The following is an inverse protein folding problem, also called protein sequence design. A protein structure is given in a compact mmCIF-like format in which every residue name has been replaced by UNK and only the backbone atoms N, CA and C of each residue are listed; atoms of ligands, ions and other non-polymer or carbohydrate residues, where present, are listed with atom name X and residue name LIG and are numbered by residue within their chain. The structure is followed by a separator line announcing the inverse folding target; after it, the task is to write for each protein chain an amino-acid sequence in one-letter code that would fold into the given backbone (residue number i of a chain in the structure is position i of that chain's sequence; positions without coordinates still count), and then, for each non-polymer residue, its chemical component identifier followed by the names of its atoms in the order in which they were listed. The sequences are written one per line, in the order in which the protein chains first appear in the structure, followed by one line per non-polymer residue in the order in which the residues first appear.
data_IF_598649621137
#
_entry.id   IF_598649621137
#
_cell.length_a   1.000
_cell.length_b   1.000
_cell.length_c   1.000
_cell.angle_alpha   90.00
_cell.angle_beta   90.00
_cell.angle_gamma   90.00
#
_symmetry.space_group_name_H-M   'P 1'
#
loop_
_entity.id
_entity.type
_entity.pdbx_description
1 polymer ?
#
# COMPACT_ATOMS: atom_id res chain seq x y z
N UNK A 1 23.96 -7.10 -54.40
CA UNK A 1 23.28 -5.68 -53.90
C UNK A 1 21.60 -5.83 -53.00
N UNK A 2 20.77 -6.44 -53.56
CA UNK A 2 19.09 -6.90 -53.34
C UNK A 2 19.28 -7.21 -52.29
N UNK A 3 20.30 -8.48 -51.95
CA UNK A 3 19.99 -9.29 -50.18
C UNK A 3 20.11 -8.34 -49.41
N UNK A 4 21.30 -7.41 -49.75
CA UNK A 4 21.81 -6.74 -48.66
C UNK A 4 21.19 -6.03 -47.98
N UNK A 5 20.17 -5.63 -48.85
CA UNK A 5 19.14 -4.42 -48.50
C UNK A 5 18.41 -5.10 -47.87
N UNK A 6 17.43 -5.96 -48.19
CA UNK A 6 16.32 -6.57 -47.64
C UNK A 6 16.92 -6.78 -45.76
N UNK A 7 18.11 -7.39 -45.65
CA UNK A 7 18.78 -7.58 -44.47
C UNK A 7 18.67 -6.72 -43.72
N UNK A 8 18.87 -5.40 -44.19
CA UNK A 8 19.37 -4.28 -43.65
C UNK A 8 17.67 -3.65 -43.15
N UNK A 9 17.08 -4.01 -43.88
CA UNK A 9 15.27 -3.49 -43.98
C UNK A 9 14.79 -4.40 -42.68
N UNK A 10 15.15 -5.30 -42.67
CA UNK A 10 14.32 -6.52 -41.87
C UNK A 10 15.25 -6.26 -40.31
N UNK A 11 16.22 -6.07 -40.35
CA UNK A 11 16.73 -5.27 -38.72
C UNK A 11 16.40 -4.41 -38.51
N UNK A 12 16.47 -3.29 -39.11
CA UNK A 12 15.46 -2.12 -38.95
C UNK A 12 14.09 -2.33 -38.30
N UNK A 13 13.22 -2.89 -38.91
CA UNK A 13 12.20 -3.01 -38.50
C UNK A 13 12.04 -3.83 -36.86
N UNK A 14 13.24 -4.90 -37.16
CA UNK A 14 13.15 -5.90 -35.97
C UNK A 14 13.35 -4.86 -34.68
N UNK A 15 14.81 -4.04 -35.05
CA UNK A 15 15.04 -3.32 -34.12
C UNK A 15 13.91 -2.27 -33.74
N UNK A 16 13.21 -1.49 -34.11
CA UNK A 16 12.27 -0.69 -33.99
C UNK A 16 10.66 -1.35 -33.02
N UNK A 17 10.92 -2.69 -33.65
CA UNK A 17 9.98 -3.78 -32.65
C UNK A 17 10.30 -3.78 -31.46
N UNK A 18 11.24 -4.31 -31.40
CA UNK A 18 11.90 -4.59 -30.17
C UNK A 18 12.17 -3.07 -29.19
N UNK A 19 12.59 -2.17 -29.85
CA UNK A 19 13.29 -0.69 -29.11
C UNK A 19 11.51 -0.59 -28.52
N UNK A 20 10.50 -0.24 -29.44
CA UNK A 20 8.56 -0.35 -29.56
C UNK A 20 8.81 -0.73 -28.02
N UNK A 21 8.50 -1.83 -28.11
CA UNK A 21 8.23 -2.53 -26.87
C UNK A 21 9.09 -2.66 -25.66
N UNK A 22 10.46 -2.52 -25.62
CA UNK A 22 11.22 -2.29 -24.21
C UNK A 22 11.10 -0.67 -23.58
N UNK A 23 10.08 -0.07 -24.91
CA UNK A 23 9.93 1.68 -24.93
C UNK A 23 8.74 1.82 -24.18
N UNK A 24 7.89 0.79 -24.15
CA UNK A 24 6.50 0.52 -23.89
C UNK A 24 6.40 -0.16 -22.52
N UNK A 25 7.39 -0.85 -22.44
CA UNK A 25 7.83 -1.46 -20.78
C UNK A 25 8.19 -1.05 -20.07
N UNK A 26 9.58 -0.25 -20.42
CA UNK A 26 10.29 1.02 -19.20
C UNK A 26 9.44 2.35 -19.24
N UNK A 27 8.57 2.81 -19.86
CA UNK A 27 8.00 3.89 -19.82
C UNK A 27 6.78 3.90 -18.42
N UNK A 28 6.51 2.87 -17.96
CA UNK A 28 5.55 2.64 -17.23
C UNK A 28 4.08 3.61 -16.69
N UNK A 29 3.22 2.97 -17.49
CA UNK A 29 2.26 3.54 -17.54
C UNK A 29 1.46 4.68 -16.37
N UNK A 30 0.59 5.45 -16.37
CA UNK A 30 -0.10 5.95 -15.74
C UNK A 30 0.05 5.70 -14.16
N UNK A 31 0.41 6.31 -13.02
CA UNK A 31 -0.05 5.99 -11.85
C UNK A 31 -2.40 5.65 -11.40
N UNK A 32 -2.17 5.82 -10.75
CA UNK A 32 -3.93 5.42 -10.22
C UNK A 32 -4.49 6.36 -10.44
N UNK A 33 -4.09 6.99 -9.72
CA UNK A 33 -4.92 8.93 -9.12
C UNK A 33 -4.98 9.03 -10.99
N UNK A 34 -3.44 9.46 -11.56
CA UNK A 34 -4.32 9.77 -12.80
C UNK A 34 -4.77 9.24 -13.98
N UNK A 35 -5.09 8.18 -13.74
CA UNK A 35 -5.86 6.69 -14.74
C UNK A 35 -7.32 7.02 -14.53
N UNK A 36 -7.55 7.32 -13.34
CA UNK A 36 -8.39 7.72 -12.07
C UNK A 36 -9.29 9.02 -13.32
N UNK A 37 -8.33 9.91 -13.51
CA UNK A 37 -9.11 11.27 -13.82
C UNK A 37 -8.93 11.65 -15.68
N UNK A 38 -8.50 10.05 -15.77
CA UNK A 38 -8.63 10.35 -17.11
C UNK A 38 -9.95 9.21 -17.83
N UNK A 39 -10.39 8.83 -16.51
CA UNK A 39 -11.28 7.57 -17.05
C UNK A 39 -10.86 6.36 -17.26
N UNK A 40 -9.49 6.16 -17.42
CA UNK A 40 -9.00 4.74 -17.69
C UNK A 40 -8.77 4.12 -16.54
N UNK A 41 -9.85 3.88 -15.42
CA UNK A 41 -9.60 3.15 -14.34
C UNK A 41 -10.69 3.10 -13.62
N UNK A 42 -11.55 1.94 -13.14
CA UNK A 42 -12.27 1.78 -12.23
C UNK A 42 -12.10 0.86 -10.67
N UNK A 43 -12.19 1.35 -9.71
CA UNK A 43 -11.71 1.03 -8.40
C UNK A 43 -13.01 0.46 -7.62
N UNK A 44 -13.04 -0.71 -7.37
CA UNK A 44 -13.88 -1.34 -6.71
C UNK A 44 -13.79 -2.11 -5.57
N UNK A 45 -14.37 -2.13 -4.45
CA UNK A 45 -14.41 -2.67 -3.14
C UNK A 45 -14.76 -4.07 -3.25
N UNK A 46 -13.75 -4.93 -3.21
CA UNK A 46 -14.25 -6.55 -3.26
C UNK A 46 -14.42 -7.17 -1.61
N UNK A 47 -14.04 -7.20 -0.71
CA UNK A 47 -13.78 -7.42 0.49
C UNK A 47 -15.08 -6.29 0.90
N UNK A 48 -15.78 -7.16 2.30
CA UNK A 48 -16.21 -6.46 3.30
C UNK A 48 -15.50 -6.18 4.67
N UNK A 49 -16.36 -5.30 5.90
CA UNK A 49 -15.55 -4.39 6.45
C UNK A 49 -15.37 -6.35 7.82
N UNK A 50 -13.88 -6.19 8.26
CA UNK A 50 -13.84 -7.21 9.23
C UNK A 50 -12.60 -8.12 8.95
N UNK A 51 -12.69 -7.82 7.25
CA UNK A 51 -11.32 -8.78 6.42
C UNK A 51 -10.29 -7.99 6.49
N UNK A 52 -9.26 -8.58 6.93
CA UNK A 52 -7.88 -8.02 7.01
C UNK A 52 -6.87 -8.84 6.00
N UNK A 53 -6.21 -8.77 5.28
CA UNK A 53 -6.09 -7.61 4.40
C UNK A 53 -7.41 -7.41 3.96
N UNK A 54 -8.07 -6.15 3.31
CA UNK A 54 -9.04 -5.81 2.33
C UNK A 54 -8.77 -6.51 0.63
N UNK A 55 -9.62 -6.21 -0.56
CA UNK A 55 -9.26 -6.22 -1.62
C UNK A 55 -10.13 -5.71 -2.64
N UNK A 56 -9.27 -5.36 -2.95
CA UNK A 56 -10.08 -4.15 -4.08
C UNK A 56 -10.06 -4.78 -6.07
N UNK A 57 -10.86 -4.41 -6.69
CA UNK A 57 -10.47 -4.66 -8.26
C UNK A 57 -10.41 -3.97 -8.80
N UNK A 58 -9.09 -3.51 -9.38
CA UNK A 58 -8.61 -2.41 -10.54
C UNK A 58 -8.94 -2.84 -11.44
N UNK A 59 -9.93 -2.46 -12.37
CA UNK A 59 -10.02 -2.41 -13.87
C UNK A 59 -10.02 -1.61 -14.39
N UNK A 60 -9.08 -1.86 -15.72
CA UNK A 60 -7.86 -1.17 -16.44
C UNK A 60 -8.67 -1.14 -17.96
N UNK A 61 -9.90 -0.34 -18.61
CA UNK A 61 -10.31 -0.78 -19.76
C UNK A 61 -9.53 0.40 -20.28
N UNK A 62 -8.48 0.61 -20.17
CA UNK A 62 -7.37 1.43 -21.20
C UNK A 62 -6.29 0.76 -21.82
N UNK A 63 -5.61 1.00 -23.14
CA UNK A 63 -4.82 0.71 -23.55
C UNK A 63 -3.06 0.56 -22.78
N UNK A 64 -3.17 1.33 -21.65
CA UNK A 64 -1.91 1.21 -21.30
C UNK A 64 -1.82 0.87 -19.67
N UNK A 65 -0.76 -0.09 -19.42
CA UNK A 65 -0.75 -0.70 -18.28
C UNK A 65 -0.74 0.85 -17.29
N UNK A 66 -1.80 0.41 -15.72
CA UNK A 66 -1.86 1.63 -14.60
C UNK A 66 -0.90 0.82 -13.28
N UNK A 67 -0.21 1.74 -13.13
CA UNK A 67 0.14 1.47 -12.00
C UNK A 67 -0.20 1.83 -10.76
N UNK A 68 -0.57 0.65 -9.77
CA UNK A 68 -0.71 0.88 -8.23
C UNK A 68 0.33 0.88 -7.42
N UNK A 69 0.80 1.69 -6.53
CA UNK A 69 1.60 2.32 -5.70
C UNK A 69 0.99 2.03 -4.58
N UNK A 70 2.32 1.16 -3.67
CA UNK A 70 2.10 1.04 -2.13
C UNK A 70 1.51 2.70 -1.59
N UNK A 71 0.39 2.68 -0.40
CA UNK A 71 0.42 4.01 0.53
C UNK A 71 -0.68 4.74 -0.32
N UNK A 72 -1.19 4.46 -1.78
CA UNK A 72 -2.25 5.20 -2.38
C UNK A 72 -3.54 5.23 -1.14
N UNK A 73 -3.95 5.97 -1.31
CA UNK A 73 -5.41 6.61 -0.48
C UNK A 73 -6.34 6.35 -1.40
N UNK A 74 -7.27 5.63 -0.88
CA UNK A 74 -8.84 5.35 -1.88
C UNK A 74 -9.62 5.69 -0.62
N UNK A 75 -10.54 6.60 -1.19
CA UNK A 75 -11.56 7.11 -0.73
C UNK A 75 -12.87 6.25 -1.19
N UNK A 76 -13.73 6.79 0.02
CA UNK A 76 -15.46 6.51 -0.80
C UNK A 76 -16.74 7.70 -0.16
N UNK A 77 -17.37 7.68 -0.68
CA UNK A 77 -18.25 8.66 0.06
C UNK A 77 -19.34 7.42 0.87
N UNK A 78 -19.40 6.27 0.61
CA UNK A 78 -20.47 5.23 0.83
C UNK A 78 -19.73 4.33 1.87
N UNK A 79 -18.04 4.08 1.50
CA UNK A 79 -17.62 3.10 2.08
C UNK A 79 -16.60 3.69 3.52
N UNK A 80 -16.15 2.90 3.88
CA UNK A 80 -14.58 3.34 4.78
C UNK A 80 -13.45 3.31 3.86
N UNK A 81 -12.65 4.59 4.19
CA UNK A 81 -11.31 4.71 3.28
C UNK A 81 -10.52 3.30 3.74
N UNK A 82 -9.82 3.02 2.15
CA UNK A 82 -8.59 1.94 2.02
C UNK A 82 -7.08 2.81 1.89
N UNK A 83 -6.07 2.05 1.88
CA UNK A 83 -4.78 2.23 1.37
C UNK A 83 -4.16 0.94 0.84
N UNK A 84 -3.69 1.00 -0.30
CA UNK A 84 -3.26 -0.07 -1.40
C UNK A 84 -1.94 -0.49 -0.54
N UNK A 85 -1.73 -1.77 -0.19
CA UNK A 85 -0.77 -2.48 0.60
C UNK A 85 0.49 -3.22 -0.59
N UNK A 86 0.54 -2.82 -1.81
CA UNK A 86 1.13 -3.70 -3.12
C UNK A 86 1.65 -2.84 -3.73
N UNK A 87 3.14 -2.87 -4.14
CA UNK A 87 2.93 -2.10 -5.98
C UNK A 87 3.05 -3.35 -7.02
N UNK A 88 1.72 -2.94 -7.56
CA UNK A 88 1.73 -4.08 -8.44
C UNK A 88 1.02 -2.85 -10.38
N UNK A 89 1.25 -3.85 -10.83
CA UNK A 89 0.76 -2.79 -12.63
C UNK A 89 -0.69 -3.87 -12.80
N UNK A 90 -1.63 -3.27 -13.20
CA UNK A 90 -2.54 -3.58 -14.17
C UNK A 90 -2.46 -3.56 -15.62
N UNK A 91 -2.68 -4.58 -16.34
CA UNK A 91 -2.06 -4.89 -18.21
C UNK A 91 -3.44 -4.25 -18.32
N UNK A 92 -3.01 -3.35 -19.61
CA UNK A 92 -4.18 -3.05 -20.63
C UNK A 92 -5.35 -4.05 -20.42
N UNK A 93 -6.51 -3.81 -20.68
CA UNK A 93 -8.04 -4.11 -20.95
C UNK A 93 -7.82 -5.50 -20.01
N UNK A 94 -7.83 -5.03 -18.51
CA UNK A 94 -7.74 -6.49 -18.04
C UNK A 94 -8.19 -5.68 -16.35
N UNK A 95 -8.14 -6.26 -15.35
CA UNK A 95 -8.13 -6.43 -14.43
C UNK A 95 -7.38 -7.49 -13.05
N UNK A 96 -7.31 -6.53 -12.18
CA UNK A 96 -6.67 -7.45 -11.08
C UNK A 96 -7.10 -7.45 -9.71
N UNK A 97 -6.83 -7.80 -9.27
CA UNK A 97 -6.98 -7.95 -7.57
C UNK A 97 -6.12 -7.36 -6.90
N UNK A 98 -5.96 -6.21 -5.91
CA UNK A 98 -5.23 -5.22 -5.44
C UNK A 98 -5.67 -5.67 -3.92
N UNK A 99 -4.36 -5.80 -2.81
CA UNK A 99 -4.49 -6.04 -1.49
C UNK A 99 -4.55 -4.37 -1.13
N UNK A 100 -5.08 -4.26 0.33
CA UNK A 100 -5.50 -3.09 0.93
C UNK A 100 -5.36 -2.95 2.24
N UNK A 101 -5.42 -2.08 3.07
CA UNK A 101 -5.82 -2.05 4.70
C UNK A 101 -6.50 -0.72 4.88
N UNK A 102 -7.81 -0.89 5.68
CA UNK A 102 -8.24 0.10 6.10
C UNK A 102 -7.59 1.19 6.99
N UNK A 103 -7.82 2.49 6.39
CA UNK A 103 -7.55 3.54 6.86
C UNK A 103 -8.44 4.42 8.02
N UNK A 104 -9.35 4.01 7.94
CA UNK A 104 -11.13 4.56 8.79
C UNK A 104 -11.22 3.40 9.68
N UNK A 105 -10.82 3.11 10.92
CA UNK A 105 -11.60 2.29 11.74
C UNK A 105 -12.76 2.28 12.45
N UNK A 106 -13.31 3.57 12.63
CA UNK A 106 -14.45 4.23 12.77
C UNK A 106 -15.89 3.85 11.64
N UNK A 107 -15.12 3.56 10.33
CA UNK A 107 -16.14 3.34 9.18
C UNK A 107 -15.97 1.89 8.72
N UNK A 108 -17.25 1.52 8.76
CA UNK A 108 -17.13 0.38 7.93
C UNK A 108 -16.74 0.52 6.38
N UNK A 109 -15.69 -0.47 5.92
CA UNK A 109 -15.97 -0.84 4.59
C UNK A 109 -17.13 -1.58 3.36
N UNK A 110 -17.40 -1.46 2.62
CA UNK A 110 -18.37 -2.04 1.88
C UNK A 110 -17.98 -3.08 0.71
N UNK A 111 -18.04 -3.63 0.43
CA UNK A 111 -18.58 -4.79 -0.29
C UNK A 111 -18.84 -3.84 -1.91
N UNK A 112 -18.66 -3.97 -2.89
CA UNK A 112 -19.13 -3.09 -3.94
C UNK A 112 -18.81 -1.73 -4.25
N UNK A 113 -18.51 -0.86 -3.14
CA UNK A 113 -18.38 0.52 -3.02
C UNK A 113 -17.11 0.77 -4.34
N UNK A 114 -17.72 2.25 -4.61
CA UNK A 114 -16.75 2.61 -5.83
C UNK A 114 -15.92 3.49 -4.94
N UNK A 115 -14.46 3.45 -5.83
CA UNK A 115 -13.47 4.15 -4.52
C UNK A 115 -12.70 5.35 -5.49
N UNK A 116 -12.19 6.02 -5.28
CA UNK A 116 -11.06 7.06 -5.87
C UNK A 116 -9.79 7.42 -5.35
N UNK A 117 -9.13 7.39 -5.69
CA UNK A 117 -7.45 8.13 -5.73
C UNK A 117 -7.68 9.45 -4.89
N UNK A 118 -7.22 9.22 -3.89
CA UNK A 118 -7.00 10.89 -3.15
C UNK A 118 -5.69 11.03 -2.69
N UNK A 119 -4.47 10.78 -3.13
CA UNK A 119 -3.34 10.74 -3.06
C UNK A 119 -2.27 9.53 -2.32
N UNK A 120 -1.57 10.17 -1.33
CA UNK A 120 -0.33 8.79 -0.77
C UNK A 120 -0.58 9.35 0.97
N UNK A 121 -0.35 8.25 1.41
CA UNK A 121 -0.30 8.48 2.94
C UNK A 121 1.35 8.99 3.42
N UNK A 122 0.86 9.37 4.35
CA UNK A 122 2.15 9.82 4.91
C UNK A 122 3.28 8.97 4.88
N UNK A 123 4.73 9.79 4.99
CA UNK A 123 6.08 8.60 4.51
C UNK A 123 6.50 7.27 5.91
N UNK A 124 5.91 7.09 7.34
CA UNK A 124 6.42 6.78 8.40
C UNK A 124 4.60 5.65 7.88
N UNK A 125 3.52 5.85 7.67
CA UNK A 125 2.43 4.58 7.24
C UNK A 125 2.65 4.05 6.42
N UNK A 126 3.62 4.88 4.86
CA UNK A 126 3.64 4.40 3.98
C UNK A 126 5.02 3.09 4.12
N UNK A 127 6.03 3.60 4.87
CA UNK A 127 7.40 2.30 5.33
C UNK A 127 6.51 1.51 6.44
N UNK A 128 5.64 1.43 6.84
CA UNK A 128 4.36 0.39 8.12
C UNK A 128 3.97 -0.54 6.57
N UNK A 129 3.50 0.19 5.86
CA UNK A 129 2.52 -0.91 4.56
C UNK A 129 3.62 -1.63 3.99
N UNK A 130 4.81 -0.71 3.18
CA UNK A 130 5.58 -1.14 2.28
C UNK A 130 6.59 -2.67 3.16
N UNK A 131 6.95 -2.44 4.05
CA UNK A 131 7.68 -3.06 5.20
C UNK A 131 6.63 -4.49 5.97
N UNK A 132 5.63 -4.66 5.51
CA UNK A 132 4.53 -5.71 5.75
C UNK A 132 4.48 -6.57 4.66
N UNK A 133 4.17 -7.68 4.80
CA UNK A 133 3.41 -8.89 3.85
C UNK A 133 2.24 -9.25 4.25
N UNK A 134 1.03 -8.78 3.28
CA UNK A 134 -0.06 -8.31 3.14
C UNK A 134 -1.28 -10.25 3.05
N UNK A 135 -0.08 -10.88 2.70
CA UNK A 135 -0.56 -12.19 2.63
C UNK A 135 -0.44 -12.94 3.80
N UNK A 136 0.78 -12.70 4.43
CA UNK A 136 0.66 -13.14 6.04
C UNK A 136 -0.54 -12.64 7.08
N UNK A 137 -1.82 -13.93 7.29
CA UNK A 137 -2.36 -13.34 7.90
C UNK A 137 -2.10 -12.62 9.48
N UNK A 138 -0.92 -13.27 9.35
CA UNK A 138 -0.61 -12.21 11.32
C UNK A 138 -0.04 -10.74 11.02
N UNK A 139 0.41 -10.98 9.93
CA UNK A 139 1.47 -9.93 9.86
C UNK A 139 0.40 -8.33 8.83
N UNK A 140 -0.66 -9.07 8.38
CA UNK A 140 -1.41 -8.27 7.80
C UNK A 140 -2.05 -7.38 9.08
N UNK A 141 -2.36 -8.50 10.17
CA UNK A 141 -3.40 -7.69 10.91
C UNK A 141 -2.49 -7.35 12.40
N UNK A 142 -1.78 -7.21 12.04
CA UNK A 142 -0.31 -6.33 12.75
C UNK A 142 -0.02 -5.08 12.20
N UNK A 143 0.01 -5.25 11.04
CA UNK A 143 -0.29 -3.87 9.80
C UNK A 143 -1.07 -3.02 10.22
N UNK A 144 -1.80 -3.70 9.79
CA UNK A 144 -3.43 -2.54 9.85
C UNK A 144 -3.76 -1.88 11.26
N UNK A 145 -3.28 -2.81 12.72
CA UNK A 145 -3.83 -1.99 13.68
C UNK A 145 -2.81 -1.34 13.78
N UNK A 146 -1.43 -1.37 13.40
CA UNK A 146 -0.46 0.09 13.50
C UNK A 146 -0.88 1.07 12.32
N UNK A 147 -1.62 1.16 11.28
CA UNK A 147 -2.14 2.03 10.27
C UNK A 147 -2.97 2.70 11.30
N UNK A 148 -4.42 2.06 12.19
CA UNK A 148 -5.01 2.52 12.44
C UNK A 148 -4.62 3.16 14.34
N UNK A 149 -3.62 3.09 14.58
CA UNK A 149 -2.91 3.93 15.46
C UNK A 149 -2.15 4.90 15.10
N UNK A 150 -1.43 4.97 13.88
CA UNK A 150 -1.29 6.14 13.18
C UNK A 150 -2.25 6.96 13.08
N UNK A 151 -3.72 6.59 12.37
CA UNK A 151 -4.48 7.13 11.85
C UNK A 151 -5.21 7.83 13.19
N UNK A 152 -5.10 7.30 14.43
CA UNK A 152 -5.97 7.96 15.14
C UNK A 152 -5.04 8.68 16.70
N UNK A 153 -4.18 7.50 17.10
CA UNK A 153 -3.51 7.26 18.18
C UNK A 153 -4.71 7.04 19.77
N UNK A 154 -4.84 8.22 20.78
CA UNK A 154 -5.89 7.38 21.16
C UNK A 154 -7.61 7.50 21.13
N UNK A 155 -7.65 8.27 20.13
CA UNK A 155 -9.05 8.65 19.85
C UNK A 155 -9.39 6.86 18.71
N UNK A 156 -8.90 6.00 18.95
CA UNK A 156 -8.86 4.91 18.45
C UNK A 156 -10.18 4.28 19.35
N UNK A 157 -11.43 4.16 18.26
CA UNK A 157 -12.52 3.62 19.19
C UNK A 157 -12.40 2.31 18.76
N UNK A 158 -12.45 1.22 19.36
CA UNK A 158 -12.30 -0.13 19.60
C UNK A 158 -13.78 -0.72 19.66
N UNK A 159 -14.15 0.27 19.50
CA UNK A 159 -16.15 -0.90 19.61
C UNK A 159 -17.06 -0.43 18.57
N UNK A 160 -16.37 0.16 16.95
CA UNK A 160 -17.34 0.64 16.24
C UNK A 160 -16.35 0.05 15.07
N UNK A 161 -17.60 0.42 13.87
CA UNK A 161 -16.75 0.49 12.61
C UNK A 161 -16.10 -0.51 11.73
N UNK A 162 -15.07 -0.87 11.00
CA UNK A 162 -14.29 -1.63 11.09
C UNK A 162 -13.05 -2.12 12.27
N UNK A 163 -13.13 -1.56 12.95
CA UNK A 163 -12.31 -2.37 13.96
C UNK A 163 -13.08 -3.94 14.85
N UNK A 164 -14.79 -3.00 15.23
CA UNK A 164 -15.85 -3.99 15.85
C UNK A 164 -16.03 -4.96 14.98
N UNK A 165 -16.25 -4.98 13.19
CA UNK A 165 -15.75 -5.82 12.40
C UNK A 165 -15.03 -7.12 12.61
N UNK A 166 -13.98 -6.50 12.44
CA UNK A 166 -12.56 -7.12 12.12
C UNK A 166 -12.68 -7.91 13.73
N UNK A 167 -13.18 -7.77 15.04
CA UNK A 167 -12.86 -8.38 16.38
C UNK A 167 -14.15 -9.52 15.95
N UNK A 168 -14.80 -9.38 15.08
CA UNK A 168 -16.13 -10.08 15.06
C UNK A 168 -15.75 -11.29 14.33
N UNK A 169 -14.78 -11.01 12.70
CA UNK A 169 -14.50 -11.77 11.16
C UNK A 169 -13.43 -13.16 12.36
N UNK A 170 -12.95 -11.86 12.92
CA UNK A 170 -11.34 -13.06 13.56
C UNK A 170 -12.11 -13.58 14.69
N UNK A 171 -13.11 -14.24 15.84
CA UNK A 171 -13.80 -14.66 16.53
C UNK A 171 -13.10 -14.01 17.62
N UNK A 172 -12.71 -12.62 18.09
CA UNK A 172 -11.51 -12.26 19.23
C UNK A 172 -12.43 -11.40 19.90
N UNK A 173 -11.91 -11.72 20.91
CA UNK A 173 -12.52 -10.63 22.21
C UNK A 173 -12.07 -9.43 22.33
N UNK A 174 -12.49 -8.43 22.85
CA UNK A 174 -12.26 -6.89 22.78
C UNK A 174 -11.01 -6.82 23.87
N UNK A 175 -10.60 -7.32 24.69
CA UNK A 175 -9.15 -7.42 25.58
C UNK A 175 -8.07 -8.14 25.32
N UNK A 176 -8.40 -9.39 24.15
CA UNK A 176 -7.50 -9.59 23.38
C UNK A 176 -6.99 -8.70 22.23
N UNK A 177 -7.75 -7.81 21.50
CA UNK A 177 -7.71 -6.72 20.73
C UNK A 177 -7.17 -5.66 21.59
N UNK A 178 -7.29 -5.17 23.08
CA UNK A 178 -6.58 -3.95 23.85
C UNK A 178 -4.86 -4.51 24.10
N UNK A 179 -4.81 -5.84 24.41
CA UNK A 179 -3.38 -6.43 24.24
C UNK A 179 -2.82 -6.39 23.08
N UNK A 180 -3.22 -6.80 22.20
CA UNK A 180 -2.77 -6.80 20.68
C UNK A 180 -2.35 -5.09 20.04
N UNK A 181 -3.17 -4.02 20.50
CA UNK A 181 -3.07 -2.70 20.34
C UNK A 181 -1.70 -2.45 21.43
N UNK A 182 -1.42 -2.75 22.17
CA UNK A 182 -0.57 -2.41 23.57
C UNK A 182 1.03 -2.86 22.58
N UNK A 183 0.75 -4.17 22.42
CA UNK A 183 1.93 -4.75 21.58
C UNK A 183 2.41 -3.94 20.93
N UNK A 184 1.42 -3.48 19.24
CA UNK A 184 1.63 -2.69 18.55
C UNK A 184 2.05 -1.51 18.79
N UNK A 185 1.68 -1.08 19.88
CA UNK A 185 2.05 0.33 20.27
C UNK A 185 3.57 0.44 20.50
N UNK A 186 4.05 -0.73 21.55
CA UNK A 186 5.13 -0.69 21.92
C UNK A 186 6.60 -0.99 20.98
N UNK A 187 5.51 -1.62 19.77
CA UNK A 187 6.38 -2.40 18.65
C UNK A 187 6.96 -0.80 18.12
N UNK A 188 5.69 0.01 17.30
CA UNK A 188 6.30 1.13 16.82
C UNK A 188 6.89 2.29 17.27
N UNK A 189 7.06 2.21 19.29
CA UNK A 189 7.81 2.78 19.72
C UNK A 189 9.55 2.34 19.72
N UNK A 190 9.42 1.40 19.72
CA UNK A 190 10.77 0.36 19.06
C UNK A 190 11.44 0.59 17.90
N UNK A 191 10.61 0.42 17.08
CA UNK A 191 10.91 0.35 15.55
C UNK A 191 11.30 2.07 15.01
N UNK A 192 10.30 2.86 15.74
CA UNK A 192 9.92 3.85 14.94
C UNK A 192 10.48 5.11 15.53
N UNK A 193 11.39 4.89 17.30
CA UNK A 193 11.71 6.00 18.09
C UNK A 193 10.50 6.78 18.57
N UNK A 194 9.41 6.44 18.43
CA UNK A 194 7.81 7.32 18.67
C UNK A 194 7.89 7.19 20.20
N UNK A 195 7.55 7.71 20.96
CA UNK A 195 6.92 7.87 22.63
C UNK A 195 5.96 7.58 22.65
N UNK A 196 5.28 7.75 23.91
CA UNK A 196 3.45 7.29 24.19
C UNK A 196 3.08 8.21 23.50
N UNK A 197 3.36 9.22 24.31
CA UNK A 197 2.56 10.66 24.29
C UNK A 197 2.50 11.31 22.56
N UNK A 198 4.20 10.62 21.64
CA UNK A 198 3.55 10.79 20.59
C UNK A 198 2.67 9.86 19.47
N UNK A 199 2.48 8.82 20.42
CA UNK A 199 1.39 7.32 19.62
C UNK A 199 0.41 7.98 20.28
N UNK A 200 0.10 8.48 21.36
CA UNK A 200 -1.54 9.24 21.80
C UNK A 200 -2.13 10.05 20.76
N UNK A 201 -1.44 11.11 20.80
CA UNK A 201 -1.83 12.12 19.87
C UNK A 201 -1.49 11.86 18.51
N UNK A 202 -0.84 11.35 17.62
CA UNK A 202 -0.46 10.87 16.37
C UNK A 202 -2.02 10.96 15.95
N UNK A 203 -2.36 11.64 14.33
CA UNK A 203 -3.71 11.10 13.43
C UNK A 203 -2.87 11.27 12.35
N UNK A 204 -3.56 11.01 11.32
CA UNK A 204 -3.16 10.74 10.09
C UNK A 204 -2.59 12.01 9.68
N UNK A 205 -3.55 13.06 9.94
CA UNK A 205 -2.58 14.76 9.69
C UNK A 205 -1.21 14.89 10.59
N UNK A 206 -0.68 14.09 11.00
CA UNK A 206 0.14 14.67 12.17
C UNK A 206 1.40 14.76 11.49
N UNK A 207 1.95 15.92 11.70
CA UNK A 207 3.51 16.56 11.11
C UNK A 207 4.75 15.13 11.45
N UNK A 208 4.28 14.19 12.27
CA UNK A 208 5.36 13.59 12.86
C UNK A 208 5.36 12.88 11.65
N UNK A 209 4.04 11.87 11.28
CA UNK A 209 3.95 10.69 10.13
C UNK A 209 4.81 11.45 9.26
N UNK A 210 4.97 12.56 8.55
CA UNK A 210 5.99 13.05 7.49
C UNK A 210 7.55 12.57 7.65
N UNK A 211 8.00 12.38 9.47
CA UNK A 211 9.34 12.09 9.10
C UNK A 211 9.47 10.66 8.16
N UNK A 212 10.78 10.95 7.40
CA UNK A 212 10.87 10.00 6.28
C UNK A 212 11.50 8.59 6.16
N UNK A 213 12.05 8.19 7.62
CA UNK A 213 12.71 6.19 7.79
C UNK A 213 12.86 6.35 9.43
N UNK A 214 12.62 5.49 10.28
CA UNK A 214 12.96 4.50 11.28
C UNK A 214 14.14 5.11 11.04
N UNK A 215 15.13 5.53 12.00
CA UNK A 215 15.87 5.71 12.68
C UNK A 215 16.81 4.20 12.86
N UNK A 216 16.37 3.06 13.08
CA UNK A 216 16.60 2.18 13.54
C UNK A 216 17.06 1.34 12.20
N UNK A 217 16.15 1.37 11.32
CA UNK A 217 16.34 0.53 9.63
C UNK A 217 17.97 1.28 9.17
N UNK A 218 17.82 2.67 9.71
CA UNK A 218 18.99 3.41 8.92
C UNK A 218 20.72 2.84 9.98
N UNK A 219 20.75 2.66 10.96
CA UNK A 219 21.24 1.64 11.62
C UNK A 219 22.00 0.22 10.92
N UNK A 220 20.27 -0.03 10.58
CA UNK A 220 21.00 -1.37 10.33
C UNK A 220 21.26 -1.74 9.07
N UNK A 221 20.91 -0.71 8.32
CA UNK A 221 21.65 -0.44 6.66
C UNK A 221 23.35 0.04 6.58
N UNK A 222 23.36 0.64 7.92
CA UNK A 222 25.33 0.89 8.26
C UNK A 222 25.58 0.25 8.69
N UNK A 223 24.84 -0.74 9.28
CA UNK A 223 25.66 -1.88 10.44
C UNK A 223 25.83 -2.79 9.28
N UNK A 224 25.20 -3.33 8.01
CA UNK A 224 25.04 -4.33 6.97
C UNK A 224 26.48 -3.54 6.53
N UNK A 225 26.43 -2.39 6.06
CA UNK A 225 27.51 -1.54 5.39
C UNK A 225 28.69 -1.54 6.05
N UNK A 226 28.72 -1.70 7.22
CA UNK A 226 30.20 -1.61 8.28
C UNK A 226 30.49 -3.21 7.75
N UNK A 227 29.52 -4.22 8.02
CA UNK A 227 30.53 -5.26 8.15
C UNK A 227 30.43 -5.75 6.75
N UNK A 228 30.52 -5.71 5.36
CA UNK A 228 30.64 -5.64 4.83
C UNK A 228 32.01 -5.13 3.98
N UNK A 229 32.17 -3.81 4.95
CA UNK A 229 33.42 -2.97 4.00
C UNK A 229 34.50 -3.02 5.28
N UNK A 230 34.23 -3.46 6.44
CA UNK A 230 35.26 -3.53 7.63
C UNK A 230 35.77 -4.63 8.08
N UNK A 231 35.99 -5.83 6.59
CA UNK A 231 37.04 -6.87 6.58
C UNK A 231 37.67 -6.88 5.20
N UNK A 232 38.99 -5.85 5.24
CA UNK A 232 40.35 -5.75 4.34
C UNK A 232 40.99 -5.79 5.59
N UNK A 233 41.99 -6.83 5.53
CA UNK A 233 43.05 -6.57 6.68
C UNK A 233 43.99 -5.55 6.53
#
# INVERSE_FOLDING_TARGET
MKGRIILVIGTIFLFAFLSGIIGYVTMGGPDLETAYHEGNVEITQKSSAGEVPHTIEVKNPGQRPVRVKTGTILRSETSGGLVTAENTEVAPESSAEVLAYSLEPERRTMKGAGLEPAGTVPSLMEDVISSSNPEDPRDAFRTQLMIWILARGDDLNIYRGEVYATVKGRDMRFYQLRDNITAVKSELASEYGLTEDQLSEVNINSSLLNRSQSPFKIFSMLEGLKNRFGAIP
#
